data_IF_277044083647
#
_entry.id   IF_277044083647
#
_cell.length_a   1.000
_cell.length_b   1.000
_cell.length_c   1.000
_cell.angle_alpha   90.00
_cell.angle_beta   90.00
_cell.angle_gamma   90.00
#
_symmetry.space_group_name_H-M   'P 1'
#
loop_
_entity.id
_entity.type
_entity.pdbx_description
1 polymer ?
2 polymer ?
3 water ?
#
loop_
_entity_poly.entity_id
_entity_poly.type
_entity_poly.pdbx_seq_one_letter_code
_entity_poly.pdbx_strand_id
2 'polydeoxyribonucleotide' '(DC)(DG)(DA)(DC)(DG)(DG)(DG)(DA)(DC)(DG)(DC)' ?
#
# COMPACT_ATOMS: atom_id res chain seq x y z
N UNK A 19 -13.75 -3.32 9.64
CA UNK A 19 -12.75 -4.14 10.33
C UNK A 19 -11.55 -4.37 9.42
N UNK A 20 -11.80 -4.67 8.15
CA UNK A 20 -10.75 -4.85 7.17
C UNK A 20 -10.85 -3.85 6.02
N UNK A 21 -11.75 -2.88 6.11
CA UNK A 21 -11.87 -1.84 5.10
C UNK A 21 -11.11 -0.60 5.53
N UNK A 22 -10.46 0.12 4.60
CA UNK A 22 -10.32 -0.21 3.18
C UNK A 22 -9.19 -1.21 2.92
N UNK A 23 -9.13 -1.78 1.73
CA UNK A 23 -8.08 -2.77 1.45
C UNK A 23 -6.69 -2.16 1.46
N UNK A 24 -5.71 -3.00 1.77
CA UNK A 24 -4.30 -2.62 1.85
C UNK A 24 -4.07 -1.50 2.87
N UNK A 25 -4.81 -1.54 3.96
CA UNK A 25 -4.65 -0.57 5.04
C UNK A 25 -4.07 -1.19 6.31
N UNK A 26 -3.65 -2.44 6.26
CA UNK A 26 -3.04 -3.12 7.40
C UNK A 26 -1.62 -3.52 7.03
N UNK A 27 -0.66 -3.23 7.90
CA UNK A 27 0.73 -3.56 7.65
C UNK A 27 1.13 -4.77 8.49
N UNK A 28 2.11 -5.51 8.00
CA UNK A 28 2.68 -6.67 8.69
C UNK A 28 4.10 -6.34 9.10
N UNK A 29 4.44 -6.61 10.35
CA UNK A 29 5.72 -6.23 10.94
C UNK A 29 6.47 -7.46 11.42
N UNK A 30 7.76 -7.50 11.13
CA UNK A 30 8.70 -8.45 11.73
C UNK A 30 9.57 -7.65 12.68
N UNK A 31 9.40 -7.87 13.97
CA UNK A 31 9.99 -7.02 14.99
C UNK A 31 10.70 -7.87 16.04
N UNK A 32 11.40 -7.19 16.94
CA UNK A 32 11.96 -7.85 18.10
C UNK A 32 10.84 -8.45 18.96
N UNK A 33 11.11 -9.62 19.54
CA UNK A 33 10.20 -10.24 20.49
C UNK A 33 9.99 -9.39 21.73
N UNK A 34 10.82 -8.36 21.95
CA UNK A 34 10.78 -7.57 23.16
C UNK A 34 10.27 -6.15 22.91
N UNK A 35 9.78 -5.88 21.70
CA UNK A 35 9.18 -4.59 21.40
C UNK A 35 7.70 -4.61 21.80
N UNK A 36 7.29 -3.80 22.77
CA UNK A 36 5.89 -3.84 23.21
C UNK A 36 4.99 -2.99 22.33
N UNK A 37 3.68 -3.22 22.50
CA UNK A 37 2.67 -2.50 21.74
C UNK A 37 2.80 -0.99 21.90
N UNK A 38 3.21 -0.52 23.08
CA UNK A 38 3.32 0.92 23.30
C UNK A 38 4.38 1.55 22.40
N UNK A 39 5.46 0.82 22.10
CA UNK A 39 6.49 1.37 21.23
C UNK A 39 6.00 1.38 19.78
N UNK A 40 5.22 0.38 19.39
CA UNK A 40 4.61 0.41 18.08
C UNK A 40 3.68 1.61 17.94
N UNK A 41 2.87 1.88 18.97
CA UNK A 41 1.96 3.02 18.89
C UNK A 41 2.72 4.33 18.75
N UNK A 42 3.76 4.52 19.57
CA UNK A 42 4.51 5.77 19.53
C UNK A 42 5.18 5.98 18.18
N UNK A 43 5.74 4.91 17.61
CA UNK A 43 6.50 5.04 16.38
C UNK A 43 5.65 5.04 15.12
N UNK A 44 4.45 4.45 15.16
CA UNK A 44 3.64 4.32 13.97
C UNK A 44 2.44 5.25 13.91
N UNK A 45 1.98 5.79 15.04
CA UNK A 45 0.89 6.75 15.02
C UNK A 45 1.13 8.01 14.18
N UNK A 46 2.36 8.50 13.99
CA UNK A 46 2.53 9.68 13.12
C UNK A 46 2.07 9.48 11.69
N UNK A 47 1.95 8.24 11.21
CA UNK A 47 1.67 8.00 9.80
C UNK A 47 0.18 7.95 9.47
N UNK A 48 -0.70 7.90 10.46
CA UNK A 48 -2.11 7.98 10.14
C UNK A 48 -2.96 7.78 11.37
N UNK A 49 -4.23 7.41 11.12
CA UNK A 49 -5.17 7.07 12.18
C UNK A 49 -5.07 5.58 12.43
N UNK A 50 -4.40 5.21 13.52
CA UNK A 50 -4.29 3.80 13.86
C UNK A 50 -5.64 3.31 14.37
N UNK A 51 -6.11 2.19 13.84
CA UNK A 51 -7.33 1.56 14.29
C UNK A 51 -7.09 0.35 15.18
N UNK A 52 -5.97 -0.34 15.01
CA UNK A 52 -5.68 -1.52 15.81
C UNK A 52 -4.19 -1.81 15.77
N UNK A 53 -3.61 -2.10 16.93
CA UNK A 53 -2.25 -2.61 17.05
C UNK A 53 -2.32 -3.98 17.69
N UNK A 54 -1.60 -4.94 17.12
CA UNK A 54 -1.75 -6.34 17.51
C UNK A 54 -0.39 -7.00 17.47
N UNK A 55 0.19 -7.26 18.65
CA UNK A 55 1.40 -8.05 18.77
C UNK A 55 0.97 -9.52 18.86
N UNK A 56 1.41 -10.32 17.90
CA UNK A 56 1.01 -11.73 17.86
C UNK A 56 1.79 -12.51 18.90
N UNK A 57 1.10 -13.26 19.74
CA UNK A 57 1.71 -13.98 20.84
C UNK A 57 1.62 -15.49 20.61
N UNK A 58 2.67 -16.19 21.03
CA UNK A 58 2.69 -17.65 20.96
C UNK A 58 1.62 -18.23 21.87
N UNK A 59 0.84 -19.18 21.35
CA UNK A 59 -0.25 -19.75 22.15
C UNK A 59 0.27 -20.45 23.39
N UNK A 60 1.46 -21.04 23.33
CA UNK A 60 1.93 -21.91 24.39
C UNK A 60 2.73 -21.18 25.47
N UNK A 61 3.46 -20.13 25.09
CA UNK A 61 4.26 -19.38 26.05
C UNK A 61 3.67 -18.02 26.37
N UNK A 62 2.67 -17.56 25.62
CA UNK A 62 2.04 -16.25 25.75
C UNK A 62 3.02 -15.11 25.50
N UNK A 63 4.16 -15.39 24.88
CA UNK A 63 5.16 -14.39 24.56
C UNK A 63 5.01 -13.94 23.11
N UNK A 64 5.49 -12.74 22.83
CA UNK A 64 5.47 -12.22 21.48
C UNK A 64 6.24 -13.14 20.54
N UNK A 65 5.70 -13.34 19.35
CA UNK A 65 6.39 -14.10 18.31
C UNK A 65 7.33 -13.23 17.49
N UNK A 66 7.43 -11.95 17.81
CA UNK A 66 8.17 -11.04 16.96
C UNK A 66 7.40 -10.66 15.71
N UNK A 67 6.08 -10.68 15.78
CA UNK A 67 5.19 -10.42 14.65
C UNK A 67 4.10 -9.47 15.11
N UNK A 68 3.72 -8.53 14.26
CA UNK A 68 2.63 -7.64 14.63
C UNK A 68 1.85 -7.18 13.39
N UNK A 69 0.63 -6.72 13.63
CA UNK A 69 -0.22 -6.09 12.63
C UNK A 69 -0.65 -4.71 13.12
N UNK A 70 -0.59 -3.72 12.22
CA UNK A 70 -1.12 -2.39 12.50
C UNK A 70 -2.11 -2.03 11.41
N UNK A 71 -3.33 -1.68 11.81
CA UNK A 71 -4.40 -1.33 10.89
C UNK A 71 -4.60 0.19 10.92
N UNK A 72 -4.47 0.81 9.76
CA UNK A 72 -4.69 2.24 9.60
C UNK A 72 -6.04 2.50 8.93
N UNK A 73 -6.52 3.74 9.05
CA UNK A 73 -7.81 4.11 8.49
C UNK A 73 -7.77 4.22 6.97
N UNK A 74 -6.59 4.46 6.39
CA UNK A 74 -6.43 4.63 4.94
C UNK A 74 -5.26 3.80 4.45
N UNK A 75 -5.35 3.32 3.21
CA UNK A 75 -4.24 2.58 2.62
C UNK A 75 -3.02 3.47 2.45
N UNK A 76 -3.24 4.74 2.11
CA UNK A 76 -2.11 5.66 1.96
C UNK A 76 -1.32 5.76 3.25
N UNK A 77 -2.02 5.81 4.39
CA UNK A 77 -1.35 5.84 5.69
C UNK A 77 -0.52 4.58 5.90
N UNK A 78 -1.11 3.41 5.63
CA UNK A 78 -0.36 2.17 5.79
C UNK A 78 0.86 2.13 4.87
N UNK A 79 0.73 2.65 3.66
CA UNK A 79 1.85 2.59 2.72
C UNK A 79 2.99 3.50 3.15
N UNK A 80 2.65 4.72 3.59
CA UNK A 80 3.68 5.64 4.07
C UNK A 80 4.40 5.07 5.27
N UNK A 81 3.66 4.48 6.21
CA UNK A 81 4.28 3.79 7.35
C UNK A 81 5.26 2.74 6.88
N UNK A 82 4.84 1.92 5.91
CA UNK A 82 5.73 0.90 5.37
C UNK A 82 6.96 1.52 4.72
N UNK A 83 6.78 2.58 3.94
CA UNK A 83 7.90 3.15 3.20
C UNK A 83 8.90 3.80 4.14
N UNK A 84 8.41 4.42 5.22
CA UNK A 84 9.30 5.13 6.14
C UNK A 84 9.93 4.20 7.17
N UNK A 85 9.19 3.20 7.65
CA UNK A 85 9.64 2.44 8.82
C UNK A 85 10.33 1.13 8.49
N UNK A 86 10.12 0.57 7.29
CA UNK A 86 10.85 -0.62 6.90
C UNK A 86 12.36 -0.35 6.93
N UNK A 87 13.08 -1.19 7.67
CA UNK A 87 14.52 -1.03 7.81
C UNK A 87 14.97 -0.25 9.02
N UNK A 88 14.06 0.32 9.79
CA UNK A 88 14.42 1.06 10.99
C UNK A 88 14.56 0.12 12.19
N UNK A 89 15.23 0.61 13.23
CA UNK A 89 15.37 -0.11 14.49
C UNK A 89 14.54 0.59 15.56
N UNK A 90 14.04 -0.20 16.52
CA UNK A 90 13.14 0.30 17.53
C UNK A 90 13.66 0.21 18.96
N UNK A 91 14.91 -0.24 19.15
CA UNK A 91 15.46 -0.37 20.49
C UNK A 91 16.95 -0.63 20.49
N UNK A 92 17.61 -0.33 21.62
CA UNK A 92 19.06 -0.58 21.70
C UNK A 92 19.42 -2.06 21.73
N UNK A 93 18.63 -2.88 22.44
CA UNK A 93 18.89 -4.31 22.49
C UNK A 93 18.53 -5.00 21.18
N UNK A 94 17.76 -4.34 20.32
CA UNK A 94 17.42 -4.93 19.02
C UNK A 94 18.65 -4.94 18.12
N UNK A 95 18.88 -6.09 17.48
CA UNK A 95 20.04 -6.26 16.60
C UNK A 95 19.69 -6.03 15.13
N UNK A 96 18.70 -6.76 14.62
CA UNK A 96 18.29 -6.63 13.24
C UNK A 96 17.34 -5.45 13.08
N UNK A 97 17.21 -4.93 11.86
CA UNK A 97 16.15 -3.96 11.58
C UNK A 97 14.79 -4.64 11.47
N UNK A 98 13.74 -3.85 11.62
CA UNK A 98 12.39 -4.36 11.48
C UNK A 98 12.01 -4.40 10.01
N UNK A 99 11.08 -5.29 9.68
CA UNK A 99 10.50 -5.37 8.35
C UNK A 99 9.05 -4.95 8.43
N UNK A 100 8.61 -4.14 7.45
CA UNK A 100 7.22 -3.70 7.37
C UNK A 100 6.72 -3.94 5.96
N UNK A 101 5.65 -4.71 5.83
CA UNK A 101 5.00 -4.95 4.54
C UNK A 101 3.53 -4.60 4.65
N UNK A 102 2.89 -4.44 3.50
CA UNK A 102 1.43 -4.46 3.46
C UNK A 102 0.98 -5.88 3.73
N UNK A 103 0.06 -6.05 4.66
CA UNK A 103 -0.34 -7.38 5.11
C UNK A 103 -1.30 -8.03 4.12
N UNK A 104 -1.23 -9.35 4.05
CA UNK A 104 -2.25 -10.13 3.35
C UNK A 104 -3.55 -10.12 4.14
N UNK A 105 -4.66 -10.27 3.43
CA UNK A 105 -5.96 -10.40 4.10
C UNK A 105 -6.03 -11.72 4.85
N UNK A 106 -6.98 -11.78 5.79
CA UNK A 106 -7.23 -13.04 6.50
C UNK A 106 -7.78 -14.09 5.56
N UNK A 107 -8.80 -13.73 4.78
CA UNK A 107 -9.35 -14.63 3.77
C UNK A 107 -8.31 -14.91 2.70
N UNK A 108 -8.08 -16.19 2.41
CA UNK A 108 -7.02 -16.63 1.52
C UNK A 108 -5.68 -16.05 2.00
N UNK A 109 -5.00 -15.32 1.12
CA UNK A 109 -3.73 -14.70 1.47
C UNK A 109 -2.73 -15.67 2.05
N UNK A 110 -2.15 -16.52 1.19
CA UNK A 110 -1.30 -17.61 1.65
C UNK A 110 0.06 -17.12 2.17
N UNK A 111 0.04 -16.09 3.03
CA UNK A 111 1.21 -15.58 3.72
C UNK A 111 2.23 -14.98 2.76
N UNK A 112 2.02 -15.13 1.46
CA UNK A 112 2.95 -14.59 0.47
C UNK A 112 3.05 -13.08 0.62
N UNK A 113 4.27 -12.57 0.48
CA UNK A 113 4.49 -11.14 0.65
C UNK A 113 3.92 -10.39 -0.53
N UNK A 114 3.11 -9.38 -0.25
CA UNK A 114 2.66 -8.45 -1.30
C UNK A 114 3.89 -7.74 -1.85
N UNK A 115 4.08 -7.85 -3.16
CA UNK A 115 5.20 -7.19 -3.82
C UNK A 115 4.83 -5.77 -4.21
N UNK A 116 5.84 -4.91 -4.30
CA UNK A 116 5.58 -3.51 -4.62
C UNK A 116 4.91 -3.36 -5.98
N UNK A 117 5.22 -4.24 -6.93
CA UNK A 117 4.60 -4.17 -8.27
C UNK A 117 3.08 -4.30 -8.22
N UNK A 118 2.54 -4.93 -7.19
CA UNK A 118 1.09 -5.07 -7.07
C UNK A 118 0.43 -3.85 -6.43
N UNK A 119 1.23 -2.89 -5.97
CA UNK A 119 0.70 -1.77 -5.23
C UNK A 119 0.88 -0.43 -5.94
N UNK A 120 1.70 -0.35 -6.98
CA UNK A 120 2.09 0.95 -7.53
C UNK A 120 1.29 1.39 -8.76
N UNK A 121 0.50 0.51 -9.38
CA UNK A 121 -0.19 0.85 -10.61
C UNK A 121 -1.70 0.94 -10.37
N UNK A 122 -2.30 2.02 -10.85
CA UNK A 122 -3.73 2.23 -10.75
C UNK A 122 -4.36 2.05 -12.13
N UNK A 123 -5.68 1.84 -12.13
CA UNK A 123 -6.46 1.54 -13.33
C UNK A 123 -7.62 2.54 -13.35
N UNK A 124 -7.75 3.29 -14.44
CA UNK A 124 -8.68 4.41 -14.47
C UNK A 124 -9.52 4.39 -15.75
N UNK A 125 -10.73 4.90 -15.63
CA UNK A 125 -11.59 5.20 -16.76
C UNK A 125 -11.40 6.67 -17.15
N UNK A 126 -11.16 6.93 -18.42
CA UNK A 126 -10.73 8.26 -18.88
C UNK A 126 -11.45 8.62 -20.16
N UNK A 127 -11.56 9.91 -20.46
CA UNK A 127 -12.13 10.32 -21.75
C UNK A 127 -11.31 9.78 -22.92
N UNK A 128 -12.01 9.49 -24.02
CA UNK A 128 -11.35 8.96 -25.21
C UNK A 128 -10.32 9.92 -25.78
N UNK A 129 -10.46 11.22 -25.52
CA UNK A 129 -9.52 12.18 -26.09
C UNK A 129 -8.17 12.19 -25.39
N UNK A 130 -8.07 11.60 -24.18
CA UNK A 130 -6.81 11.65 -23.45
C UNK A 130 -5.71 10.93 -24.22
N UNK A 131 -4.55 11.58 -24.34
CA UNK A 131 -3.33 10.90 -24.71
C UNK A 131 -2.58 10.46 -23.45
N UNK A 132 -1.53 9.68 -23.65
CA UNK A 132 -0.70 9.26 -22.52
C UNK A 132 -0.13 10.45 -21.76
N UNK A 133 0.15 11.56 -22.47
CA UNK A 133 0.65 12.74 -21.75
C UNK A 133 -0.47 13.49 -21.04
N UNK A 134 -1.69 13.48 -21.59
CA UNK A 134 -2.83 14.02 -20.86
C UNK A 134 -3.04 13.26 -19.55
N UNK A 135 -2.95 11.94 -19.61
CA UNK A 135 -3.11 11.13 -18.41
C UNK A 135 -2.05 11.44 -17.39
N UNK A 136 -0.79 11.55 -17.85
CA UNK A 136 0.31 11.89 -16.95
C UNK A 136 0.10 13.26 -16.30
N UNK A 137 -0.43 14.22 -17.07
CA UNK A 137 -0.66 15.56 -16.50
C UNK A 137 -1.65 15.51 -15.36
N UNK A 138 -2.72 14.73 -15.50
CA UNK A 138 -3.79 14.71 -14.51
C UNK A 138 -3.38 13.96 -13.25
N UNK A 139 -2.45 13.01 -13.36
CA UNK A 139 -2.12 12.15 -12.24
C UNK A 139 -0.75 12.40 -11.64
N UNK A 140 0.07 13.25 -12.26
CA UNK A 140 1.37 13.57 -11.68
C UNK A 140 1.25 14.26 -10.32
N UNK A 141 0.09 14.81 -9.99
CA UNK A 141 -0.04 15.54 -8.73
C UNK A 141 -0.09 14.62 -7.51
N UNK A 142 -0.25 13.31 -7.71
CA UNK A 142 -0.28 12.38 -6.59
C UNK A 142 1.04 11.66 -6.38
N UNK A 143 2.05 11.92 -7.20
CA UNK A 143 3.37 11.38 -6.97
C UNK A 143 4.15 11.25 -8.25
N UNK A 144 5.35 10.70 -8.11
CA UNK A 144 6.24 10.49 -9.23
C UNK A 144 5.75 9.32 -10.08
N UNK A 145 5.48 9.59 -11.36
CA UNK A 145 4.94 8.58 -12.26
C UNK A 145 6.08 7.90 -12.99
N UNK A 146 6.13 6.58 -12.93
CA UNK A 146 7.12 5.84 -13.70
C UNK A 146 6.67 5.63 -15.14
N UNK A 147 5.38 5.33 -15.33
CA UNK A 147 4.90 4.95 -16.66
C UNK A 147 3.39 5.11 -16.72
N UNK A 148 2.91 5.67 -17.83
CA UNK A 148 1.50 5.85 -18.14
C UNK A 148 1.19 5.10 -19.43
N UNK A 149 0.03 4.47 -19.50
CA UNK A 149 -0.37 3.86 -20.77
C UNK A 149 -1.89 3.95 -20.91
N UNK A 150 -2.32 3.90 -22.16
CA UNK A 150 -3.74 3.93 -22.49
C UNK A 150 -4.06 2.68 -23.29
N UNK A 151 -5.17 2.03 -22.94
CA UNK A 151 -5.61 0.85 -23.67
C UNK A 151 -6.29 1.31 -24.95
N UNK A 152 -5.75 0.89 -26.09
CA UNK A 152 -6.25 1.30 -27.40
C UNK A 152 -6.63 0.09 -28.24
N UNK A 153 -7.53 0.33 -29.18
CA UNK A 153 -7.69 -0.57 -30.31
C UNK A 153 -6.36 -0.65 -31.04
N UNK A 154 -5.70 -1.80 -31.03
CA UNK A 154 -4.35 -1.85 -31.58
C UNK A 154 -4.31 -1.90 -33.10
N UNK A 155 -5.47 -1.97 -33.75
CA UNK A 155 -5.53 -1.83 -35.21
C UNK A 155 -5.74 -0.38 -35.62
N UNK A 156 -6.69 0.30 -34.97
CA UNK A 156 -7.03 1.66 -35.35
C UNK A 156 -6.30 2.72 -34.53
N UNK A 157 -5.82 2.38 -33.33
CA UNK A 157 -5.21 3.35 -32.46
C UNK A 157 -6.17 4.11 -31.58
N UNK A 158 -7.48 3.90 -31.74
CA UNK A 158 -8.44 4.63 -30.94
C UNK A 158 -8.42 4.18 -29.48
N UNK A 159 -8.51 5.15 -28.58
CA UNK A 159 -8.53 4.85 -27.15
C UNK A 159 -9.82 4.14 -26.76
N UNK A 160 -9.70 3.17 -25.86
CA UNK A 160 -10.87 2.52 -25.29
C UNK A 160 -11.32 3.19 -23.99
N UNK A 161 -10.74 4.33 -23.65
CA UNK A 161 -11.16 5.06 -22.47
C UNK A 161 -10.71 4.45 -21.17
N UNK A 162 -9.64 3.66 -21.20
CA UNK A 162 -9.09 3.02 -20.02
C UNK A 162 -7.59 3.25 -20.00
N UNK A 163 -7.03 3.42 -18.80
CA UNK A 163 -5.63 3.75 -18.70
C UNK A 163 -5.01 3.24 -17.42
N UNK A 164 -3.68 3.18 -17.42
CA UNK A 164 -2.88 2.78 -16.26
C UNK A 164 -1.91 3.89 -15.90
N UNK A 165 -1.70 4.09 -14.61
CA UNK A 165 -0.66 4.97 -14.09
C UNK A 165 0.12 4.20 -13.04
N UNK A 166 1.42 4.03 -13.25
CA UNK A 166 2.28 3.40 -12.26
C UNK A 166 3.16 4.46 -11.62
N UNK A 167 3.15 4.49 -10.29
CA UNK A 167 3.95 5.43 -9.51
C UNK A 167 5.21 4.76 -8.97
N UNK A 168 6.10 5.59 -8.44
CA UNK A 168 7.33 5.04 -7.86
C UNK A 168 7.07 4.40 -6.51
N UNK A 169 6.07 4.89 -5.77
CA UNK A 169 5.85 4.41 -4.41
C UNK A 169 4.41 3.95 -4.22
N UNK A 170 4.20 2.85 -3.47
CA UNK A 170 2.83 2.41 -3.17
C UNK A 170 1.94 3.48 -2.58
N UNK A 171 2.48 4.37 -1.74
CA UNK A 171 1.65 5.40 -1.14
C UNK A 171 1.16 6.41 -2.17
N UNK A 172 1.91 6.58 -3.26
CA UNK A 172 1.48 7.51 -4.30
C UNK A 172 0.28 6.97 -5.06
N UNK A 173 0.31 5.67 -5.39
CA UNK A 173 -0.87 5.04 -5.98
C UNK A 173 -2.05 5.09 -5.03
N UNK A 174 -1.82 4.84 -3.74
CA UNK A 174 -2.91 4.89 -2.78
C UNK A 174 -3.51 6.30 -2.67
N UNK A 175 -2.64 7.32 -2.67
CA UNK A 175 -3.12 8.71 -2.64
C UNK A 175 -3.97 9.04 -3.86
N UNK A 176 -3.52 8.59 -5.04
CA UNK A 176 -4.29 8.85 -6.25
C UNK A 176 -5.68 8.23 -6.17
N UNK A 177 -5.76 6.98 -5.71
CA UNK A 177 -7.04 6.31 -5.61
C UNK A 177 -7.95 7.02 -4.62
N UNK A 178 -7.37 7.53 -3.52
CA UNK A 178 -8.17 8.17 -2.47
C UNK A 178 -8.57 9.60 -2.81
N UNK A 179 -7.83 10.27 -3.69
CA UNK A 179 -8.03 11.70 -3.89
C UNK A 179 -8.46 12.11 -5.29
N UNK A 180 -8.21 11.30 -6.32
CA UNK A 180 -8.58 11.74 -7.65
C UNK A 180 -10.11 11.73 -7.81
N UNK A 181 -10.58 12.44 -8.83
CA UNK A 181 -12.02 12.57 -9.05
C UNK A 181 -12.67 11.20 -9.18
N UNK A 182 -13.82 11.03 -8.53
CA UNK A 182 -14.47 9.73 -8.47
C UNK A 182 -14.94 9.25 -9.84
N UNK A 183 -15.01 10.14 -10.83
CA UNK A 183 -15.41 9.73 -12.17
C UNK A 183 -14.32 8.92 -12.88
N UNK A 184 -13.07 8.98 -12.40
CA UNK A 184 -12.04 8.11 -12.96
C UNK A 184 -12.20 6.66 -12.54
N UNK A 185 -12.99 6.39 -11.49
CA UNK A 185 -13.20 5.04 -10.98
C UNK A 185 -11.86 4.37 -10.68
N UNK A 186 -10.97 5.14 -10.07
CA UNK A 186 -9.60 4.68 -9.86
C UNK A 186 -9.59 3.50 -8.89
N UNK A 187 -8.93 2.42 -9.30
CA UNK A 187 -8.72 1.25 -8.46
C UNK A 187 -7.30 0.77 -8.67
N UNK A 188 -6.83 -0.08 -7.76
CA UNK A 188 -5.54 -0.73 -7.95
C UNK A 188 -5.61 -1.66 -9.17
N UNK A 189 -4.60 -1.58 -10.03
CA UNK A 189 -4.57 -2.43 -11.21
C UNK A 189 -4.08 -3.83 -10.85
N UNK A 190 -4.84 -4.83 -11.27
CA UNK A 190 -4.36 -6.20 -11.14
C UNK A 190 -3.13 -6.41 -12.01
N UNK A 191 -2.16 -7.19 -11.57
CA UNK A 191 -1.03 -7.53 -12.44
C UNK A 191 -1.51 -8.27 -13.68
N UNK A 192 -0.74 -8.15 -14.77
CA UNK A 192 -1.14 -8.78 -16.02
C UNK A 192 -1.16 -10.31 -15.90
N UNK A 193 -0.18 -10.88 -15.22
CA UNK A 193 -0.12 -12.33 -15.06
C UNK A 193 0.02 -12.72 -13.59
#
# INVERSE_FOLDING_TARGET
>A
MGSSHHHHHHSSGLVPRGSHMPPNSRIFLVISKYTPESVLRERFSPFGDIQDIWVVRDKHTKESKGIAFVKFARSSQACRAMEEMHGQCLGPNDTKPIKVFIAQSRSSGSHRDVEDEELTRIFVMIPKSYTEEDLREKFKVYGDIEYCSIIKNKVTGESKGLGYVRYLKPSQAAQAIENCDRSFRAILAEPKNKASESSEQ
#
